data_IF_403862880776
#
_entry.id   IF_403862880776
#
_cell.length_a   1.000
_cell.length_b   1.000
_cell.length_c   1.000
_cell.angle_alpha   90.00
_cell.angle_beta   90.00
_cell.angle_gamma   90.00
#
_symmetry.space_group_name_H-M   'P 1'
#
loop_
_entity.id
_entity.type
_entity.pdbx_description
1 polymer ?
#
# COMPACT_ATOMS: atom_id res chain seq x y z
N UNK A 1 79.77 -17.32 -64.90
CA UNK A 1 79.03 -16.13 -64.95
C UNK A 1 77.36 -16.00 -65.78
N UNK A 2 76.29 -16.14 -65.38
CA UNK A 2 75.80 -15.27 -64.63
C UNK A 2 74.17 -15.59 -65.42
N UNK A 3 73.47 -14.90 -65.02
CA UNK A 3 72.32 -15.23 -63.63
C UNK A 3 70.81 -15.81 -64.29
N UNK A 4 70.12 -16.85 -63.09
CA UNK A 4 69.44 -16.93 -62.93
C UNK A 4 68.03 -16.09 -62.57
N UNK A 5 67.18 -15.58 -63.55
CA UNK A 5 65.91 -14.60 -63.16
C UNK A 5 64.86 -15.10 -61.86
N UNK A 6 65.11 -14.27 -61.25
CA UNK A 6 64.35 -14.29 -60.47
C UNK A 6 62.03 -14.51 -60.34
N UNK A 7 61.68 -15.45 -60.10
CA UNK A 7 60.05 -15.00 -59.62
C UNK A 7 59.92 -13.28 -59.03
N UNK A 8 58.99 -12.43 -59.09
CA UNK A 8 58.87 -11.36 -58.46
C UNK A 8 57.90 -11.91 -57.91
N UNK A 9 57.74 -11.55 -56.81
CA UNK A 9 56.62 -11.74 -55.20
C UNK A 9 56.19 -10.45 -55.47
N UNK A 10 54.94 -10.06 -55.22
CA UNK A 10 54.24 -9.41 -54.84
C UNK A 10 54.68 -8.78 -53.56
N UNK A 11 54.33 -7.33 -53.51
CA UNK A 11 54.67 -6.96 -51.78
C UNK A 11 53.56 -7.59 -51.22
N UNK A 12 53.28 -8.14 -50.07
CA UNK A 12 52.59 -8.05 -48.91
C UNK A 12 52.40 -6.63 -48.56
N UNK A 13 50.70 -6.42 -48.52
CA UNK A 13 49.96 -5.40 -48.62
C UNK A 13 50.15 -5.67 -46.70
N UNK A 14 50.75 -4.57 -46.28
CA UNK A 14 50.88 -4.01 -44.60
C UNK A 14 49.41 -4.33 -43.87
N UNK A 15 48.80 -5.39 -42.95
CA UNK A 15 47.45 -4.92 -42.51
C UNK A 15 47.66 -3.69 -41.69
N UNK A 16 47.09 -2.72 -41.85
CA UNK A 16 46.62 -1.41 -41.24
C UNK A 16 46.13 -2.10 -39.52
N UNK A 17 46.60 -2.10 -38.26
CA UNK A 17 46.21 -1.96 -37.25
C UNK A 17 44.68 -1.70 -37.69
N UNK A 18 43.36 -2.52 -37.38
CA UNK A 18 41.98 -2.13 -37.35
C UNK A 18 42.12 -1.30 -35.64
N UNK A 19 41.53 -0.26 -35.41
CA UNK A 19 41.47 0.35 -34.59
C UNK A 19 40.59 -0.10 -33.83
N UNK A 20 40.79 -0.72 -32.29
CA UNK A 20 40.12 -1.05 -31.16
C UNK A 20 38.88 -0.41 -31.98
N UNK A 21 37.27 -0.95 -31.92
CA UNK A 21 36.12 -0.75 -31.76
C UNK A 21 35.82 0.06 -30.80
N UNK A 22 35.88 1.31 -30.11
CA UNK A 22 35.88 1.70 -29.49
C UNK A 22 34.10 2.00 -29.43
N UNK A 23 33.37 0.97 -28.75
CA UNK A 23 31.90 0.73 -29.39
C UNK A 23 31.54 1.89 -28.06
N UNK A 24 30.89 2.82 -28.66
CA UNK A 24 29.70 3.69 -28.48
C UNK A 24 29.26 3.69 -27.35
N UNK A 25 29.86 3.58 -26.11
CA UNK A 25 28.21 3.67 -24.97
C UNK A 25 27.83 4.75 -24.99
N UNK A 26 26.30 4.87 -24.73
CA UNK A 26 25.84 5.91 -24.93
C UNK A 26 25.74 6.36 -23.40
N UNK A 27 25.53 7.71 -23.34
CA UNK A 27 25.63 8.10 -21.79
C UNK A 27 24.75 7.57 -21.36
N UNK A 28 25.29 6.59 -20.35
CA UNK A 28 24.53 6.79 -18.50
C UNK A 28 23.21 6.59 -18.14
N UNK A 29 22.35 5.26 -19.26
CA UNK A 29 20.92 5.45 -18.46
C UNK A 29 21.28 4.53 -17.14
N UNK A 30 21.00 4.88 -16.33
CA UNK A 30 21.75 3.89 -15.19
C UNK A 30 20.43 2.74 -15.00
N UNK A 31 20.59 1.25 -15.46
CA UNK A 31 19.13 0.23 -16.00
C UNK A 31 18.88 -0.05 -14.14
N UNK A 32 19.57 0.77 -13.14
CA UNK A 32 18.80 0.21 -11.69
C UNK A 32 18.09 1.42 -11.24
N UNK A 33 17.71 2.84 -11.53
CA UNK A 33 17.14 3.96 -11.56
C UNK A 33 15.68 3.30 -11.86
N UNK A 34 15.99 2.60 -13.64
CA UNK A 34 14.80 2.45 -13.81
C UNK A 34 14.19 1.32 -13.75
N UNK A 35 14.81 0.41 -13.23
CA UNK A 35 14.21 -0.84 -12.17
C UNK A 35 13.58 -0.26 -10.95
N UNK A 36 13.89 0.49 -10.25
CA UNK A 36 13.79 0.95 -8.99
C UNK A 36 12.34 2.04 -9.56
N UNK A 37 12.35 2.85 -9.93
CA UNK A 37 11.38 3.45 -10.47
C UNK A 37 9.65 2.36 -11.08
N UNK A 38 10.24 1.40 -12.12
CA UNK A 38 9.37 0.62 -12.10
C UNK A 38 8.77 -0.08 -10.69
N UNK A 39 9.30 -0.69 -10.20
CA UNK A 39 9.46 -1.39 -8.45
C UNK A 39 8.03 -0.17 -8.17
N UNK A 40 8.45 0.87 -7.77
CA UNK A 40 7.68 1.41 -7.28
C UNK A 40 6.30 2.26 -7.32
N UNK A 41 6.30 2.26 -9.44
CA UNK A 41 4.99 2.53 -9.80
C UNK A 41 4.39 1.17 -9.34
N UNK A 42 4.81 -0.09 -9.81
CA UNK A 42 4.01 -1.01 -9.71
C UNK A 42 3.34 -1.38 -8.37
N UNK A 43 4.40 -1.00 -7.21
CA UNK A 43 3.82 -1.21 -5.35
C UNK A 43 2.46 -0.12 -5.66
N UNK A 44 2.97 1.44 -5.76
CA UNK A 44 1.61 2.31 -5.76
C UNK A 44 0.75 1.54 -6.54
N UNK A 45 0.24 0.99 -7.66
CA UNK A 45 -0.75 0.62 -8.65
C UNK A 45 -1.13 -0.26 -8.01
N UNK A 46 -0.75 -1.40 -7.51
CA UNK A 46 -1.07 -2.72 -6.71
C UNK A 46 -1.99 -1.98 -5.18
N UNK A 47 -1.04 -1.15 -4.59
CA UNK A 47 -1.90 -0.55 -3.11
C UNK A 47 -3.20 0.30 -3.89
N UNK A 48 -3.24 1.32 -4.61
CA UNK A 48 -4.59 1.74 -5.22
C UNK A 48 -5.73 0.79 -5.95
N UNK A 49 -5.28 -0.25 -6.52
CA UNK A 49 -6.19 -1.52 -6.82
C UNK A 49 -6.95 -2.20 -5.52
N UNK A 50 -5.68 -2.42 -4.63
CA UNK A 50 -6.69 -3.15 -3.51
C UNK A 50 -7.37 -1.93 -2.66
N UNK A 51 -7.19 -0.90 -2.53
CA UNK A 51 -7.91 0.44 -2.04
C UNK A 51 -9.28 0.69 -2.55
N UNK A 52 -9.49 0.47 -3.69
CA UNK A 52 -10.27 0.66 -4.83
C UNK A 52 -11.23 -0.53 -4.71
N UNK A 53 -10.50 -2.09 -4.67
CA UNK A 53 -11.27 -3.61 -4.63
C UNK A 53 -12.08 -2.91 -2.91
N UNK A 54 -11.25 -2.70 -1.86
CA UNK A 54 -11.63 -2.99 -0.73
C UNK A 54 -12.90 -1.48 0.12
N UNK A 55 -12.94 -0.39 -1.45
CA UNK A 55 -14.03 0.65 -1.26
C UNK A 55 -15.32 0.36 -1.90
N UNK A 56 -14.81 -0.22 -3.15
CA UNK A 56 -16.14 -0.71 -4.09
C UNK A 56 -16.85 -2.14 -3.42
N UNK A 57 -16.53 -3.01 -3.03
CA UNK A 57 -17.09 -3.78 -1.96
C UNK A 57 -17.73 -3.51 -0.37
N UNK A 58 -17.15 -2.54 -0.17
CA UNK A 58 -18.31 -1.96 1.03
C UNK A 58 -18.93 -0.71 0.75
N UNK A 59 -19.26 0.21 -0.28
CA UNK A 59 -19.45 1.31 -0.63
C UNK A 59 -20.85 1.33 -0.43
N UNK A 60 -21.84 -0.39 -0.59
CA UNK A 60 -23.00 -0.74 -0.68
C UNK A 60 -23.76 -0.39 1.01
N UNK A 61 -22.49 -0.49 2.22
CA UNK A 61 -22.80 -0.60 3.67
C UNK A 61 -22.96 0.87 4.18
N UNK A 62 -22.67 1.38 3.30
CA UNK A 62 -22.75 3.80 3.64
C UNK A 62 -24.44 3.71 4.17
N UNK A 63 -25.27 2.85 3.23
CA UNK A 63 -26.51 3.10 3.85
C UNK A 63 -27.27 2.28 4.79
N UNK A 64 -26.33 1.80 5.69
CA UNK A 64 -26.87 0.40 6.63
C UNK A 64 -27.52 1.20 7.72
N UNK A 65 -27.92 0.58 8.26
CA UNK A 65 -28.57 1.47 9.80
C UNK A 65 -27.65 0.46 10.87
N UNK A 66 -27.02 1.59 12.05
CA UNK A 66 -26.97 0.21 13.54
C UNK A 66 -28.50 -0.20 13.51
N UNK A 67 -27.34 -1.63 13.48
CA UNK A 67 -27.93 -2.57 13.90
C UNK A 67 -27.67 -3.69 14.93
N UNK A 68 -27.91 -4.55 15.50
CA UNK A 68 -26.88 -6.10 16.47
C UNK A 68 -26.28 -4.93 17.25
N UNK A 69 -25.01 -5.34 17.53
CA UNK A 69 -24.25 -5.05 18.06
C UNK A 69 -23.74 -3.59 18.28
N UNK A 70 -24.34 -2.87 16.91
CA UNK A 70 -24.38 -1.71 17.35
C UNK A 70 -25.28 -0.74 18.23
N UNK A 71 -26.51 -1.57 18.46
CA UNK A 71 -27.34 -1.32 19.28
C UNK A 71 -26.70 -0.65 20.97
N UNK A 72 -25.80 -1.90 20.91
CA UNK A 72 -25.39 -1.62 22.63
C UNK A 72 -24.14 -0.95 23.05
N UNK A 73 -22.98 -1.01 21.59
CA UNK A 73 -21.57 -0.70 21.25
C UNK A 73 -21.88 1.32 21.08
N UNK A 74 -22.97 1.59 20.31
CA UNK A 74 -23.18 2.80 19.75
C UNK A 74 -24.32 3.40 20.82
N UNK A 75 -25.60 3.10 20.20
CA UNK A 75 -26.88 3.43 20.87
C UNK A 75 -27.07 3.83 22.29
N UNK A 76 -26.76 3.06 23.11
CA UNK A 76 -27.17 2.59 24.62
C UNK A 76 -26.07 3.03 25.08
N UNK A 77 -24.95 3.01 24.14
CA UNK A 77 -23.62 3.33 25.26
C UNK A 77 -22.95 4.92 25.50
N UNK A 78 -23.68 4.80 27.03
CA UNK A 78 -23.48 6.05 27.75
C UNK A 78 -22.05 6.88 27.31
N UNK A 79 -21.00 6.11 27.45
CA UNK A 79 -19.29 6.48 27.50
C UNK A 79 -19.45 7.58 25.99
N UNK A 80 -20.04 6.72 24.97
CA UNK A 80 -20.29 6.95 23.39
C UNK A 80 -20.52 8.10 23.42
N UNK A 81 -22.13 8.52 23.97
CA UNK A 81 -22.77 9.36 23.97
C UNK A 81 -22.36 10.58 24.68
N UNK A 82 -21.53 10.41 25.74
CA UNK A 82 -20.81 11.85 26.80
C UNK A 82 -19.89 12.02 26.13
N UNK A 83 -18.69 11.45 25.08
CA UNK A 83 -17.29 11.02 25.37
C UNK A 83 -16.60 11.33 26.14
N UNK A 84 -17.11 10.42 27.25
CA UNK A 84 -15.60 10.42 28.52
C UNK A 84 -15.10 9.41 28.59
N UNK A 85 -13.91 10.03 27.58
CA UNK A 85 -12.67 9.47 26.95
C UNK A 85 -12.04 8.70 29.07
N UNK A 86 -12.49 9.01 29.63
CA UNK A 86 -11.57 8.47 31.05
C UNK A 86 -12.49 6.87 31.34
N UNK A 87 -13.88 7.09 31.37
CA UNK A 87 -14.56 5.60 31.74
C UNK A 87 -14.63 4.59 30.27
N UNK A 88 -14.13 5.72 29.15
CA UNK A 88 -13.98 4.86 28.01
C UNK A 88 -12.60 4.05 27.97
N UNK A 89 -11.36 4.51 28.43
CA UNK A 89 -10.36 3.97 28.57
C UNK A 89 -9.89 2.87 29.87
N UNK A 90 -11.08 3.16 30.67
CA UNK A 90 -10.45 2.45 32.04
C UNK A 90 -11.80 1.25 32.80
N UNK A 91 -12.81 1.70 31.74
CA UNK A 91 -14.02 0.33 31.76
C UNK A 91 -14.50 0.00 30.58
N UNK A 92 -15.07 -1.36 30.77
CA UNK A 92 -16.03 -1.96 30.05
C UNK A 92 -17.25 -1.34 29.87
N UNK A 93 -17.24 -1.27 28.18
CA UNK A 93 -18.93 -0.84 28.02
C UNK A 93 -19.78 -2.04 27.22
N UNK A 94 -19.13 -2.91 26.48
CA UNK A 94 -19.84 -3.46 25.12
C UNK A 94 -20.01 -4.46 25.86
N UNK A 95 -21.52 -4.76 25.35
CA UNK A 95 -22.52 -5.92 25.39
C UNK A 95 -23.39 -6.32 26.27
N UNK A 96 -23.81 -5.38 27.63
CA UNK A 96 -24.81 -5.17 28.44
C UNK A 96 -24.74 -3.59 28.56
N UNK A 97 -26.55 -3.17 28.90
CA UNK A 97 -26.88 -2.09 29.64
C UNK A 97 -26.59 -1.94 30.93
N UNK A 98 -25.25 -1.23 31.13
CA UNK A 98 -24.88 -0.63 32.45
C UNK A 98 -23.54 -1.30 32.89
N UNK A 99 -23.18 -2.88 32.72
CA UNK A 99 -22.56 -3.54 33.06
C UNK A 99 -21.36 -4.26 31.56
N UNK A 100 -21.41 -4.07 31.00
CA UNK A 100 -20.42 -4.43 29.50
C UNK A 100 -19.71 -5.47 30.00
N UNK A 101 -19.43 -6.78 29.44
CA UNK A 101 -17.92 -7.60 29.47
C UNK A 101 -17.18 -7.52 28.48
N UNK A 102 -17.07 -6.40 27.15
CA UNK A 102 -15.64 -6.17 26.80
C UNK A 102 -15.52 -5.03 26.64
N UNK A 103 -13.46 -4.74 26.87
CA UNK A 103 -12.72 -3.85 27.19
C UNK A 103 -12.71 -3.61 25.56
N UNK A 104 -13.00 -2.50 24.41
CA UNK A 104 -12.28 -2.38 23.31
C UNK A 104 -12.27 -0.38 22.94
N UNK A 105 -11.49 -0.09 23.95
CA UNK A 105 -10.89 1.41 24.45
C UNK A 105 -10.73 2.46 22.80
N UNK A 106 -9.81 1.93 22.45
CA UNK A 106 -9.95 2.34 20.71
C UNK A 106 -10.80 2.59 20.03
N UNK A 107 -11.32 0.94 20.12
CA UNK A 107 -12.89 1.48 18.77
C UNK A 107 -13.96 2.25 19.75
N UNK A 108 -14.38 2.06 21.16
CA UNK A 108 -14.73 2.99 21.45
C UNK A 108 -15.10 4.46 21.63
N UNK A 109 -13.62 4.30 21.57
CA UNK A 109 -13.19 6.26 21.09
C UNK A 109 -13.24 6.10 19.32
N UNK A 110 -12.82 5.72 18.43
CA UNK A 110 -13.62 5.96 17.79
C UNK A 110 -15.12 6.20 17.51
N UNK A 111 -15.79 5.43 18.14
CA UNK A 111 -17.36 5.34 18.23
C UNK A 111 -17.63 7.08 18.66
N UNK A 112 -17.13 7.44 19.93
CA UNK A 112 -17.68 8.49 20.65
C UNK A 112 -16.60 9.99 19.74
N UNK A 113 -16.56 9.91 18.86
CA UNK A 113 -15.83 10.89 17.68
C UNK A 113 -16.52 10.94 16.58
N UNK A 114 -16.83 9.77 16.24
CA UNK A 114 -17.94 9.57 15.32
C UNK A 114 -19.50 9.98 15.59
N UNK A 115 -19.53 9.93 16.66
CA UNK A 115 -21.00 10.07 17.25
C UNK A 115 -20.48 11.99 17.60
N UNK A 116 -19.96 12.32 18.19
CA UNK A 116 -19.93 13.90 18.48
C UNK A 116 -19.93 14.56 17.09
N UNK A 117 -19.18 13.51 16.17
CA UNK A 117 -19.27 14.67 14.65
C UNK A 117 -20.62 14.12 14.13
N UNK A 118 -21.09 13.50 14.00
CA UNK A 118 -22.39 12.92 13.10
C UNK A 118 -23.56 12.11 13.86
N UNK A 119 -23.40 12.15 15.38
CA UNK A 119 -24.52 11.94 15.84
C UNK A 119 -24.67 10.49 16.00
N UNK A 120 -26.07 9.98 15.57
CA UNK A 120 -26.80 8.70 15.42
C UNK A 120 -26.70 8.41 14.24
N UNK A 121 -26.56 8.93 13.10
CA UNK A 121 -26.27 9.00 11.67
C UNK A 121 -24.87 8.14 11.33
N UNK A 122 -25.75 6.53 10.98
CA UNK A 122 -24.94 5.69 10.54
C UNK A 122 -24.15 5.96 9.21
N UNK A 123 -24.30 7.17 8.36
CA UNK A 123 -23.33 7.37 7.14
C UNK A 123 -21.95 7.33 7.73
N UNK A 124 -21.77 8.11 8.85
CA UNK A 124 -20.43 8.97 9.61
C UNK A 124 -19.58 7.36 10.09
N UNK A 125 -19.86 6.88 10.95
CA UNK A 125 -19.59 5.35 11.06
C UNK A 125 -18.84 4.40 10.15
N UNK A 126 -19.93 3.73 9.04
CA UNK A 126 -19.42 3.01 8.08
C UNK A 126 -18.81 3.90 7.28
N UNK A 127 -18.43 5.28 6.86
CA UNK A 127 -17.65 5.79 6.28
C UNK A 127 -16.36 5.58 6.56
N UNK A 128 -15.97 5.93 7.87
CA UNK A 128 -14.38 5.90 8.77
C UNK A 128 -14.47 4.17 9.02
N UNK A 129 -15.53 3.34 8.98
CA UNK A 129 -14.76 1.49 9.22
C UNK A 129 -14.62 1.24 7.57
N UNK A 130 -15.28 1.56 6.39
CA UNK A 130 -14.22 0.99 4.91
C UNK A 130 -13.19 1.81 4.81
N UNK A 131 -13.14 2.94 5.09
CA UNK A 131 -11.18 3.70 4.76
C UNK A 131 -10.50 3.15 6.01
N UNK A 132 -10.71 2.88 7.24
CA UNK A 132 -10.01 2.13 7.91
C UNK A 132 -9.44 0.61 7.51
N UNK A 133 -10.89 0.23 7.02
CA UNK A 133 -10.27 -1.24 5.86
C UNK A 133 -9.60 -1.32 5.25
N UNK A 134 -9.92 -0.29 4.34
CA UNK A 134 -8.71 0.16 3.25
C UNK A 134 -7.89 0.43 3.28
N UNK A 135 -7.36 1.24 4.39
CA UNK A 135 -5.97 1.52 5.14
C UNK A 135 -5.47 0.07 5.35
N UNK A 136 -6.01 -0.74 5.99
CA UNK A 136 -5.59 -2.05 7.04
C UNK A 136 -4.91 -3.02 5.19
N UNK A 137 -6.37 -3.08 4.69
CA UNK A 137 -5.88 -4.38 3.32
C UNK A 137 -4.58 -3.47 3.20
N UNK A 138 -4.28 -2.01 2.67
CA UNK A 138 -3.22 -1.71 1.60
C UNK A 138 -1.55 -2.36 2.94
N UNK A 139 -2.09 -2.09 4.15
CA UNK A 139 -0.95 -2.39 5.38
C UNK A 139 -0.28 -3.62 5.07
N UNK A 140 -1.03 -4.63 5.15
CA UNK A 140 -1.37 -6.23 5.11
C UNK A 140 -0.81 -6.57 3.89
N UNK A 141 -0.82 -5.67 2.27
CA UNK A 141 0.17 -5.77 1.41
C UNK A 141 1.32 -5.28 1.79
N UNK A 142 1.81 -3.85 2.45
CA UNK A 142 2.57 -3.31 2.74
C UNK A 142 3.72 -4.39 3.21
N UNK A 143 3.52 -5.30 4.15
CA UNK A 143 3.68 -6.25 5.09
C UNK A 143 4.24 -7.43 4.09
N UNK A 144 3.60 -7.91 3.50
CA UNK A 144 3.57 -8.78 2.42
C UNK A 144 4.49 -8.63 1.64
N UNK A 145 4.50 -7.86 1.03
CA UNK A 145 5.81 -7.19 0.46
C UNK A 145 7.52 -6.92 0.83
N UNK A 146 7.07 -7.00 1.85
CA UNK A 146 8.68 -6.55 2.57
C UNK A 146 9.10 -7.89 3.31
N UNK A 147 8.01 -8.48 3.99
CA UNK A 147 8.04 -10.18 4.32
C UNK A 147 8.30 -10.87 3.17
N UNK A 148 7.92 -10.51 2.26
CA UNK A 148 8.27 -12.30 0.91
C UNK A 148 9.31 -11.67 0.02
N UNK A 149 9.93 -10.54 0.27
CA UNK A 149 10.47 -10.06 -0.43
C UNK A 149 11.99 -11.15 -0.45
N UNK A 150 13.07 -11.74 -1.21
CA UNK A 150 13.74 -12.63 -1.10
C UNK A 150 15.19 -11.84 -0.85
#
# INVERSE_FOLDING_TARGET
MAKRRRVGGAPAAAQRPRAPDVARREPGRDPRGAAEVGATRTWWTTAAVIAAVALALYVNSLRGALFFDDTNAIINNVWVRTGDVASILTRPSWWSEARGHGWRPLTTLTFALDHALHGLDPFGYHLVNVLLHATVSVLVFAVFSRVAAP
#
